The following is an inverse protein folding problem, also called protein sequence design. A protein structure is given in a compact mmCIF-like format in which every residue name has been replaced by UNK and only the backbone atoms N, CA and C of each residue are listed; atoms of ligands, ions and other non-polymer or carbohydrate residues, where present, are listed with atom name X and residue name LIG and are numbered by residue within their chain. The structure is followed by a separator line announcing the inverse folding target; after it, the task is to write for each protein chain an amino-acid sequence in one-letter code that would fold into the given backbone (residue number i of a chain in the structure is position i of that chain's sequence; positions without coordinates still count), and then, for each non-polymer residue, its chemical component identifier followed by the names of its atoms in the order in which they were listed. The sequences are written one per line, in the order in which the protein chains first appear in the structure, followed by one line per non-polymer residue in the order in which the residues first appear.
data_IF_574351249622
#
_entry.id   IF_574351249622
#
_cell.length_a   1.000
_cell.length_b   1.000
_cell.length_c   1.000
_cell.angle_alpha   90.00
_cell.angle_beta   90.00
_cell.angle_gamma   90.00
#
_symmetry.space_group_name_H-M   'P 1'
#
loop_
_entity.id
_entity.type
_entity.pdbx_description
1 polymer ?
#
# COMPACT_ATOMS: atom_id res chain seq x y z
N UNK A 1 -42.23 -10.81 25.24
CA UNK A 1 -41.46 -9.90 25.36
C UNK A 1 -39.97 -10.73 25.17
N UNK A 2 -39.93 -11.67 24.04
CA UNK A 2 -38.35 -11.99 23.87
C UNK A 2 -38.50 -12.99 22.16
N UNK A 3 -39.33 -12.36 21.81
CA UNK A 3 -39.25 -12.71 19.88
C UNK A 3 -38.43 -12.17 18.69
N UNK A 4 -38.01 -11.08 19.33
CA UNK A 4 -37.08 -10.20 18.45
C UNK A 4 -35.65 -11.03 18.32
N UNK A 5 -35.15 -12.27 19.03
CA UNK A 5 -34.24 -12.63 19.13
C UNK A 5 -33.99 -14.04 17.23
N UNK A 6 -34.68 -14.07 16.85
CA UNK A 6 -34.76 -14.36 15.42
C UNK A 6 -34.80 -13.81 13.95
N UNK A 7 -33.56 -13.59 14.09
CA UNK A 7 -33.61 -12.61 12.34
C UNK A 7 -32.61 -12.23 12.16
N UNK A 8 -31.23 -12.54 12.27
CA UNK A 8 -29.76 -12.10 11.57
C UNK A 8 -29.09 -13.03 11.55
N UNK A 9 -29.02 -13.52 10.49
CA UNK A 9 -27.78 -14.45 10.12
C UNK A 9 -26.43 -14.30 11.00
N UNK A 10 -25.90 -15.45 11.18
CA UNK A 10 -24.58 -15.80 11.36
C UNK A 10 -23.62 -15.26 10.73
N UNK A 11 -23.54 -13.71 10.29
CA UNK A 11 -22.42 -13.85 9.86
C UNK A 11 -21.71 -12.24 10.23
N UNK A 12 -20.83 -12.92 10.62
CA UNK A 12 -19.84 -11.61 11.49
C UNK A 12 -20.11 -10.89 12.46
N UNK A 13 -20.46 -11.18 13.76
CA UNK A 13 -20.10 -10.47 14.52
C UNK A 13 -18.64 -10.23 15.40
N UNK A 14 -17.82 -9.86 14.18
CA UNK A 14 -16.37 -9.25 14.62
C UNK A 14 -16.33 -8.80 16.01
N UNK A 15 -16.03 -9.28 16.63
CA UNK A 15 -15.80 -8.13 18.19
C UNK A 15 -15.42 -6.87 17.55
N UNK A 16 -15.49 -6.02 18.38
CA UNK A 16 -15.07 -4.81 17.80
C UNK A 16 -13.63 -4.67 18.06
N UNK A 17 -12.96 -5.31 18.84
CA UNK A 17 -11.60 -5.95 19.04
C UNK A 17 -10.73 -6.76 17.56
N UNK A 18 -11.39 -7.44 16.67
CA UNK A 18 -11.52 -8.30 15.64
C UNK A 18 -11.47 -6.99 14.62
N UNK A 19 -12.51 -6.31 14.70
CA UNK A 19 -12.78 -4.94 13.81
C UNK A 19 -11.27 -4.30 13.71
N UNK A 20 -11.01 -3.90 14.88
CA UNK A 20 -9.95 -3.19 15.13
C UNK A 20 -8.51 -3.60 14.70
N UNK A 21 -8.43 -5.05 14.40
CA UNK A 21 -7.16 -5.21 14.06
C UNK A 21 -7.19 -5.26 12.76
N UNK A 22 -7.95 -5.78 12.40
CA UNK A 22 -8.44 -5.98 10.91
C UNK A 22 -8.15 -4.56 9.85
N UNK A 23 -8.46 -3.39 10.65
CA UNK A 23 -8.26 -2.01 10.05
C UNK A 23 -6.93 -1.45 10.10
N UNK A 24 -6.46 -1.80 11.39
CA UNK A 24 -4.77 -1.84 11.79
C UNK A 24 -3.91 -3.00 11.02
N UNK A 25 -4.21 -3.90 10.37
CA UNK A 25 -3.61 -4.64 9.45
C UNK A 25 -3.43 -3.75 8.01
N UNK A 26 -4.76 -3.38 7.02
CA UNK A 26 -5.37 -3.14 6.32
C UNK A 26 -4.17 -1.63 6.14
N UNK A 27 -4.16 -0.55 6.93
CA UNK A 27 -3.78 0.51 7.13
C UNK A 27 -1.97 0.39 6.81
N UNK A 28 -1.25 -0.57 7.54
CA UNK A 28 -0.20 -0.84 7.43
C UNK A 28 0.28 -1.30 6.09
N UNK A 29 -0.65 -1.74 5.27
CA UNK A 29 0.16 -2.71 3.90
C UNK A 29 0.14 -1.45 2.98
N UNK A 30 -0.44 0.47 2.99
CA UNK A 30 -0.22 0.78 2.11
C UNK A 30 1.17 1.55 2.92
N UNK A 31 1.35 1.39 3.97
CA UNK A 31 3.04 2.14 4.27
C UNK A 31 4.33 1.26 4.09
N UNK A 32 3.77 0.19 4.30
CA UNK A 32 4.43 -1.24 3.31
C UNK A 32 4.91 -1.11 2.13
N UNK A 33 4.01 -0.85 1.73
CA UNK A 33 4.14 -1.24 -0.13
C UNK A 33 5.05 -0.07 -0.16
N UNK A 34 5.09 1.71 -0.12
CA UNK A 34 5.39 2.67 -0.39
C UNK A 34 6.50 2.38 0.11
N UNK A 35 7.21 2.05 1.47
CA UNK A 35 8.54 1.89 2.01
C UNK A 35 9.14 0.79 0.84
N UNK A 36 8.44 -0.01 0.36
CA UNK A 36 9.26 -0.82 -0.21
C UNK A 36 9.61 -0.77 -1.41
N UNK A 37 9.11 0.43 -2.03
CA UNK A 37 9.77 0.88 -3.46
C UNK A 37 10.79 2.04 -3.44
N UNK A 38 10.98 2.46 -4.53
CA UNK A 38 12.07 3.85 -4.58
C UNK A 38 11.28 4.85 -4.42
N UNK A 39 10.07 5.15 -3.70
CA UNK A 39 9.46 6.39 -3.21
C UNK A 39 10.22 6.90 -2.10
N UNK A 40 10.64 6.55 -1.28
CA UNK A 40 11.25 6.88 0.20
C UNK A 40 12.55 7.38 -0.37
N UNK A 41 13.37 6.74 -1.42
CA UNK A 41 14.65 7.73 -2.12
C UNK A 41 14.54 8.78 -2.47
N UNK A 42 13.81 8.80 -3.41
CA UNK A 42 13.29 9.62 -4.47
C UNK A 42 12.41 11.06 -3.53
N UNK A 43 11.83 10.78 -2.65
CA UNK A 43 11.04 12.01 -1.66
C UNK A 43 12.17 12.62 -1.26
N UNK A 44 13.42 12.03 -0.27
CA UNK A 44 14.31 12.19 0.53
C UNK A 44 15.22 13.31 -0.63
N UNK A 45 15.73 12.71 -1.32
CA UNK A 45 16.26 13.26 -2.24
C UNK A 45 15.67 15.17 -2.80
N UNK A 46 14.74 14.67 -2.90
CA UNK A 46 13.82 16.00 -3.34
C UNK A 46 13.77 16.61 -2.41
N UNK A 47 13.03 16.13 -1.49
CA UNK A 47 13.32 16.97 0.26
C UNK A 47 14.47 17.73 0.50
N UNK A 48 15.76 17.16 0.25
CA UNK A 48 17.00 17.90 0.62
C UNK A 48 17.53 19.03 -0.63
N UNK A 49 16.99 18.47 -1.98
CA UNK A 49 17.06 19.16 -2.84
C UNK A 49 16.84 20.73 -2.67
N UNK A 50 15.07 20.30 -2.07
CA UNK A 50 14.21 21.80 -1.87
C UNK A 50 15.22 22.45 -1.03
N UNK A 51 15.61 21.56 0.77
CA UNK A 51 16.52 22.64 1.35
C UNK A 51 17.72 23.40 0.59
N UNK A 52 18.39 22.77 -0.15
CA UNK A 52 19.36 23.13 -1.01
C UNK A 52 19.24 24.69 -1.59
N UNK A 53 18.23 24.59 -2.08
CA UNK A 53 17.73 26.02 -2.96
C UNK A 53 17.53 26.68 -2.39
N UNK A 54 17.50 26.61 -0.55
CA UNK A 54 17.16 28.28 -0.08
C UNK A 54 15.03 28.05 -0.12
N UNK A 55 14.49 27.18 -0.75
CA UNK A 55 13.25 27.52 -0.94
C UNK A 55 12.20 27.46 0.35
N UNK A 56 11.64 28.32 1.02
CA UNK A 56 10.93 27.82 2.31
C UNK A 56 9.46 27.21 1.90
N UNK A 57 8.96 27.36 1.12
CA UNK A 57 7.51 27.56 0.86
C UNK A 57 7.35 27.21 -0.34
N UNK A 58 8.28 26.76 -1.23
CA UNK A 58 8.29 26.45 -2.70
C UNK A 58 9.18 25.39 -2.99
N UNK A 59 8.90 24.03 -3.47
CA UNK A 59 7.32 23.73 -3.58
C UNK A 59 6.55 23.15 -2.21
N UNK A 60 5.41 22.79 -2.21
CA UNK A 60 4.52 22.33 -1.04
C UNK A 60 4.88 20.95 -1.08
N UNK A 61 4.83 20.37 0.34
CA UNK A 61 4.68 19.04 0.43
C UNK A 61 3.82 18.56 -0.24
N UNK A 62 2.86 18.46 -0.79
CA UNK A 62 1.82 17.86 -1.98
C UNK A 62 2.46 17.76 -2.97
N UNK A 63 3.14 19.10 -3.44
CA UNK A 63 3.36 18.51 -5.00
C UNK A 63 5.00 17.69 -4.79
N UNK A 64 5.19 18.24 -3.94
CA UNK A 64 6.85 17.33 -3.37
C UNK A 64 6.62 15.13 -3.77
N UNK A 65 5.56 15.07 -2.71
CA UNK A 65 5.06 14.01 -2.91
C UNK A 65 3.98 13.41 -4.67
N UNK A 66 3.45 14.46 -5.27
CA UNK A 66 2.85 13.98 -6.25
C UNK A 66 4.08 13.61 -7.05
N UNK A 67 5.51 14.57 -7.54
CA UNK A 67 6.57 14.23 -8.13
C UNK A 67 7.08 13.22 -7.87
N UNK A 68 7.55 12.80 -6.44
CA UNK A 68 7.72 11.81 -6.47
C UNK A 68 6.92 10.10 -6.38
N UNK A 69 5.70 10.12 -6.72
CA UNK A 69 4.69 9.12 -6.81
C UNK A 69 5.22 9.28 -8.23
N UNK A 70 5.18 9.93 -9.37
CA UNK A 70 5.12 9.98 -11.14
C UNK A 70 6.85 9.33 -10.88
N UNK A 71 7.62 9.89 -10.69
CA UNK A 71 8.62 9.24 -10.58
C UNK A 71 9.72 7.87 -10.00
N UNK A 72 8.54 7.27 -9.06
CA UNK A 72 8.40 6.06 -8.69
C UNK A 72 7.90 5.09 -9.41
N UNK A 73 6.42 5.22 -10.26
CA UNK A 73 5.87 4.83 -11.21
C UNK A 73 6.79 4.49 -12.45
N UNK A 74 7.41 5.62 -12.99
CA UNK A 74 8.65 5.79 -14.30
C UNK A 74 9.69 5.16 -13.84
N UNK A 75 10.00 4.92 -12.73
CA UNK A 75 11.53 4.00 -12.38
C UNK A 75 10.98 2.19 -11.96
N UNK A 76 9.68 2.22 -11.41
CA UNK A 76 9.20 0.78 -11.28
C UNK A 76 8.61 0.39 -11.89
N UNK A 77 8.76 0.73 -13.42
CA UNK A 77 8.23 0.07 -14.60
C UNK A 77 9.09 -1.45 -14.79
N UNK A 78 9.72 -2.19 -14.73
CA UNK A 78 10.72 -3.46 -14.92
C UNK A 78 10.27 -4.22 -13.36
N UNK A 79 10.13 -3.65 -12.35
CA UNK A 79 10.28 -4.10 -11.36
C UNK A 79 8.51 -4.71 -10.80
N UNK A 80 7.62 -3.84 -11.95
CA UNK A 80 6.18 -4.45 -12.12
C UNK A 80 5.91 -4.99 -13.31
N UNK A 81 6.89 -5.67 -14.09
CA UNK A 81 6.77 -6.38 -15.30
C UNK A 81 7.18 -8.07 -14.93
N UNK A 82 8.39 -7.87 -13.86
CA UNK A 82 9.60 -8.59 -13.00
C UNK A 82 8.11 -9.32 -12.53
N UNK A 83 7.39 -9.11 -11.30
CA UNK A 83 6.22 -9.63 -10.48
C UNK A 83 5.13 -9.60 -11.50
N UNK A 84 4.62 -9.12 -12.58
CA UNK A 84 3.67 -10.02 -13.25
C UNK A 84 3.99 -10.77 -14.17
N UNK A 85 5.28 -11.34 -14.20
CA UNK A 85 6.09 -12.93 -14.89
C UNK A 85 5.52 -13.77 -13.95
N UNK A 86 6.61 -13.36 -12.63
CA UNK A 86 7.45 -13.77 -11.59
C UNK A 86 6.06 -14.70 -10.57
N UNK A 87 4.94 -13.76 -10.18
CA UNK A 87 3.85 -14.08 -9.74
C UNK A 87 2.54 -13.84 -9.84
N UNK A 88 2.38 -12.93 -10.50
CA UNK A 88 0.90 -12.97 -11.26
C UNK A 88 0.18 -14.13 -12.41
N UNK A 89 1.04 -13.94 -12.96
CA UNK A 89 0.85 -15.28 -14.37
C UNK A 89 0.71 -16.64 -13.72
N UNK A 90 2.05 -16.97 -12.33
CA UNK A 90 1.95 -18.60 -12.74
C UNK A 90 1.69 -18.82 -10.98
N UNK A 91 0.12 -17.66 -10.38
CA UNK A 91 -0.94 -17.71 -9.90
C UNK A 91 -2.07 -17.86 -10.01
N UNK A 92 -2.34 -17.05 -11.34
CA UNK A 92 -3.24 -17.24 -12.52
C UNK A 92 -3.74 -18.36 -12.82
N UNK A 93 -2.52 -18.98 -13.17
CA UNK A 93 -2.02 -20.51 -13.92
C UNK A 93 -2.35 -21.59 -12.65
N UNK A 94 -2.15 -20.98 -11.46
CA UNK A 94 -2.99 -22.32 -10.33
C UNK A 94 -1.19 -23.05 -9.81
N UNK A 95 -0.80 -22.97 -10.34
CA UNK A 95 1.01 -23.00 -10.56
C UNK A 95 1.66 -22.92 -9.05
N UNK A 96 1.34 -21.82 -8.55
CA UNK A 96 1.97 -20.74 -6.87
C UNK A 96 0.44 -21.25 -6.16
N UNK A 97 0.94 -22.14 -4.68
CA UNK A 97 -0.27 -21.95 -3.85
C UNK A 97 0.09 -21.09 -3.15
N UNK A 98 -0.51 -20.51 -2.39
CA UNK A 98 -0.45 -18.96 -1.57
C UNK A 98 0.24 -19.09 -0.74
N UNK A 99 0.88 -20.07 0.22
CA UNK A 99 1.75 -20.28 0.72
C UNK A 99 3.07 -20.35 -0.15
N UNK A 100 3.84 -20.22 -1.45
CA UNK A 100 4.81 -20.23 -1.95
C UNK A 100 5.10 -18.39 -2.93
N UNK A 101 4.03 -18.20 -2.67
CA UNK A 101 4.12 -16.51 -2.98
C UNK A 101 4.70 -15.56 -2.24
N UNK A 102 5.15 -15.95 -0.87
CA UNK A 102 5.98 -15.17 0.09
C UNK A 102 7.23 -14.99 -0.46
#
# INVERSE_FOLDING_TARGET
MNLLASGLPSHATTTPLSLLVMLTLISVVPLVLISCTSFVRIIVVLSLVRSAIGASALPPNSVLTALALVLTFAVMTPTARQIGRDAIEPYARGTLRPSQAA
#
